data_IF_931990956173
#
_entry.id   IF_931990956173
#
_cell.length_a   1.000
_cell.length_b   1.000
_cell.length_c   1.000
_cell.angle_alpha   90.00
_cell.angle_beta   90.00
_cell.angle_gamma   90.00
#
_symmetry.space_group_name_H-M   'P 1'
#
loop_
_entity.id
_entity.type
_entity.pdbx_description
1 polymer ?
#
# COMPACT_ATOMS: atom_id res chain seq x y z
N UNK A 1 17.42 5.01 31.65
CA UNK A 1 16.71 6.30 31.26
C UNK A 1 15.10 6.32 30.64
N UNK A 2 14.34 7.17 31.12
CA UNK A 2 13.18 7.52 30.56
C UNK A 2 12.96 7.75 29.42
N UNK A 3 12.48 7.25 28.23
CA UNK A 3 12.51 7.88 26.54
C UNK A 3 11.16 8.53 27.00
N UNK A 4 11.30 9.69 26.01
CA UNK A 4 9.80 10.25 25.69
C UNK A 4 10.38 10.78 24.12
N UNK A 5 9.47 11.04 23.62
CA UNK A 5 9.28 11.59 22.08
C UNK A 5 8.12 11.62 21.16
N UNK A 6 8.30 12.63 20.16
CA UNK A 6 7.54 12.55 19.34
C UNK A 6 7.82 12.67 17.85
N UNK A 7 7.04 11.76 17.29
CA UNK A 7 7.11 11.64 15.56
C UNK A 7 5.94 12.46 15.34
N UNK A 8 6.22 13.33 13.84
CA UNK A 8 5.00 13.65 13.65
C UNK A 8 3.91 14.66 14.45
N UNK A 9 4.32 15.10 15.32
CA UNK A 9 4.05 15.76 16.57
C UNK A 9 2.72 15.02 17.05
N UNK A 10 2.69 13.72 16.89
CA UNK A 10 2.18 12.03 17.87
C UNK A 10 3.84 11.72 19.19
N UNK A 11 2.79 11.93 20.39
CA UNK A 11 3.83 11.10 20.91
C UNK A 11 4.33 9.71 21.36
N UNK A 12 4.95 9.35 20.87
CA UNK A 12 5.99 7.70 20.52
C UNK A 12 5.78 7.16 21.79
N UNK A 13 5.21 5.74 21.90
CA UNK A 13 4.95 5.06 23.09
C UNK A 13 5.44 3.46 22.64
N UNK A 14 5.98 2.72 23.50
CA UNK A 14 6.33 1.44 23.32
C UNK A 14 5.31 0.18 22.38
N UNK A 15 5.42 -0.17 21.67
CA UNK A 15 4.52 -0.92 20.66
C UNK A 15 3.59 -0.14 19.84
N UNK A 16 3.44 1.18 20.58
CA UNK A 16 2.90 2.13 19.26
C UNK A 16 2.55 2.18 17.67
N UNK A 17 1.86 2.09 17.21
CA UNK A 17 1.25 2.16 15.38
C UNK A 17 0.92 3.67 15.19
N UNK A 18 1.93 4.36 14.52
CA UNK A 18 1.61 5.45 13.87
C UNK A 18 1.71 5.51 12.42
N UNK A 19 0.46 6.44 12.04
CA UNK A 19 -0.14 6.48 10.73
C UNK A 19 0.18 7.25 10.00
N UNK A 20 0.38 7.30 8.46
CA UNK A 20 0.79 8.52 7.93
C UNK A 20 -0.16 9.13 8.29
N UNK A 21 0.67 10.54 8.29
CA UNK A 21 -0.42 11.83 8.42
C UNK A 21 -0.91 12.24 7.22
N UNK A 22 -1.93 12.65 7.10
CA UNK A 22 -2.79 13.44 5.68
C UNK A 22 -1.75 14.66 5.13
N UNK A 23 -1.04 15.31 6.20
CA UNK A 23 0.14 16.57 5.96
C UNK A 23 0.95 15.97 5.02
N UNK A 24 1.75 16.28 3.80
CA UNK A 24 2.98 16.14 3.46
C UNK A 24 4.03 17.04 4.29
N UNK A 25 5.10 15.74 3.79
CA UNK A 25 6.29 16.84 5.13
C UNK A 25 6.48 18.18 4.95
N UNK A 26 7.75 18.24 5.64
CA UNK A 26 8.51 17.28 6.67
C UNK A 26 8.23 17.31 8.12
N UNK A 27 7.92 15.77 8.51
CA UNK A 27 7.67 15.67 9.83
C UNK A 27 9.11 15.63 10.64
N UNK A 28 8.57 16.29 11.87
CA UNK A 28 9.29 16.43 12.76
C UNK A 28 9.63 14.93 13.92
N UNK A 29 10.80 14.22 13.98
CA UNK A 29 11.27 13.35 14.99
C UNK A 29 11.91 13.82 15.97
N UNK A 30 11.83 13.72 17.05
CA UNK A 30 12.70 14.14 18.33
C UNK A 30 12.17 13.29 19.48
N UNK A 31 13.50 12.82 20.16
CA UNK A 31 13.71 11.79 21.31
C UNK A 31 14.03 12.79 22.48
N UNK A 32 14.28 12.29 24.00
CA UNK A 32 14.57 13.05 25.11
C UNK A 32 14.92 12.17 26.15
N UNK A 33 16.23 11.43 26.51
CA UNK A 33 15.73 10.50 27.50
C UNK A 33 16.37 11.38 28.60
N UNK A 34 15.73 11.12 29.88
CA UNK A 34 16.58 11.29 31.22
C UNK A 34 16.23 10.70 32.37
N UNK A 35 17.46 10.75 33.12
CA UNK A 35 17.32 9.68 34.44
C UNK A 35 17.40 10.34 36.16
N UNK A 36 17.43 11.62 35.81
CA UNK A 36 16.75 12.45 37.19
C UNK A 36 16.23 13.47 36.57
N UNK A 37 15.81 14.07 35.70
CA UNK A 37 14.30 15.45 35.35
C UNK A 37 15.90 16.54 34.73
N UNK A 38 16.93 16.15 35.11
CA UNK A 38 17.84 17.28 34.08
C UNK A 38 17.55 16.95 32.19
N UNK A 39 17.78 18.14 31.58
CA UNK A 39 17.79 17.57 30.65
C UNK A 39 19.55 17.27 29.70
N UNK A 40 20.15 16.05 30.18
CA UNK A 40 21.33 16.28 29.35
C UNK A 40 21.91 14.70 28.83
N UNK A 41 22.59 15.19 27.91
CA UNK A 41 23.47 14.85 26.52
C UNK A 41 22.91 13.26 26.09
N UNK A 42 21.64 12.90 25.74
CA UNK A 42 21.85 11.16 25.78
C UNK A 42 22.04 11.28 23.77
N UNK A 43 23.06 10.18 23.88
CA UNK A 43 22.90 9.51 22.18
C UNK A 43 21.63 8.85 21.82
N UNK A 44 21.52 9.19 21.32
CA UNK A 44 19.98 8.40 19.90
C UNK A 44 20.33 8.28 18.98
N UNK A 45 19.99 6.67 18.89
CA UNK A 45 20.38 5.96 17.48
C UNK A 45 19.36 5.55 16.95
N UNK A 46 18.45 5.97 15.52
CA UNK A 46 16.98 4.81 15.22
C UNK A 46 17.28 4.10 14.29
N UNK A 47 16.79 3.11 14.40
CA UNK A 47 16.91 1.55 13.69
C UNK A 47 15.67 1.70 12.82
N UNK A 48 15.54 1.55 11.12
CA UNK A 48 14.43 1.24 10.86
C UNK A 48 14.45 -0.31 10.31
N UNK A 49 13.62 -1.25 10.33
CA UNK A 49 14.10 -2.57 10.41
C UNK A 49 15.06 -2.84 10.66
N UNK A 50 15.84 -2.77 12.03
CA UNK A 50 17.28 -3.16 12.31
C UNK A 50 18.16 -2.42 11.62
N UNK A 51 18.31 -2.11 10.91
CA UNK A 51 18.98 -0.69 9.98
C UNK A 51 19.04 0.15 10.98
N UNK A 52 20.36 0.89 11.28
CA UNK A 52 20.95 2.55 11.22
C UNK A 52 19.58 3.35 10.56
N UNK A 53 19.22 3.90 10.70
CA UNK A 53 18.53 5.25 9.75
C UNK A 53 18.91 6.58 10.05
N UNK A 54 19.31 6.63 11.41
CA UNK A 54 19.14 8.18 11.53
C UNK A 54 19.74 7.93 12.86
N UNK A 55 21.50 8.96 12.81
CA UNK A 55 22.03 9.08 14.23
C UNK A 55 21.81 10.82 14.93
N UNK A 56 21.42 10.84 16.25
CA UNK A 56 20.87 11.84 17.27
C UNK A 56 19.07 12.14 16.95
N UNK A 57 19.25 13.10 18.07
CA UNK A 57 17.60 12.51 18.93
C UNK A 57 17.23 13.92 18.28
N UNK A 58 17.14 14.69 17.10
CA UNK A 58 15.93 15.43 16.62
C UNK A 58 16.57 15.50 15.00
N UNK A 59 15.71 14.78 14.40
CA UNK A 59 15.45 15.16 12.66
C UNK A 59 14.15 15.87 12.35
N UNK A 60 14.31 15.75 11.33
CA UNK A 60 13.06 16.49 10.09
C UNK A 60 13.08 15.67 8.75
N UNK A 61 12.35 14.55 8.08
CA UNK A 61 12.28 13.69 7.70
C UNK A 61 11.25 14.37 6.45
N UNK A 62 11.46 14.16 5.00
CA UNK A 62 11.10 14.76 4.06
C UNK A 62 9.90 13.58 3.68
N UNK A 63 10.63 12.13 3.38
CA UNK A 63 9.44 11.10 3.05
C UNK A 63 9.38 10.26 4.02
N UNK A 64 7.89 9.86 3.77
CA UNK A 64 7.56 8.83 4.66
C UNK A 64 8.43 7.38 5.06
N UNK A 65 8.94 7.37 5.95
CA UNK A 65 9.67 6.24 6.12
C UNK A 65 9.05 4.51 5.38
N UNK A 66 7.98 4.55 5.93
CA UNK A 66 7.41 3.19 5.60
C UNK A 66 6.86 3.27 4.36
N UNK A 67 6.98 4.16 2.99
CA UNK A 67 6.83 4.34 1.87
C UNK A 67 7.16 2.82 0.97
N UNK A 68 6.15 2.67 0.40
CA UNK A 68 5.94 1.01 -0.78
C UNK A 68 6.09 -0.52 0.46
N UNK A 69 6.24 -0.15 1.54
CA UNK A 69 5.18 -1.31 2.92
C UNK A 69 3.96 -1.18 3.21
N UNK A 70 3.64 -2.23 3.75
CA UNK A 70 2.20 -1.86 4.82
C UNK A 70 2.87 -1.16 5.79
N UNK A 71 3.68 -2.04 6.40
CA UNK A 71 4.21 -1.06 7.61
C UNK A 71 6.02 -1.12 7.89
N UNK A 72 6.77 -0.56 9.07
CA UNK A 72 7.92 -0.94 9.32
C UNK A 72 8.07 -1.03 10.33
N UNK A 73 8.97 -1.39 11.28
CA UNK A 73 9.60 -1.33 12.92
C UNK A 73 10.13 -0.23 12.52
N UNK A 74 10.25 0.82 13.77
CA UNK A 74 11.56 1.67 14.55
C UNK A 74 11.66 1.34 15.80
N UNK A 75 12.96 1.49 15.83
CA UNK A 75 13.84 1.23 17.42
C UNK A 75 14.42 2.57 17.29
N UNK A 76 14.45 2.85 18.27
CA UNK A 76 14.92 3.99 19.28
C UNK A 76 15.98 3.30 19.96
N UNK A 77 16.91 3.35 20.14
CA UNK A 77 18.36 3.32 21.32
C UNK A 77 18.85 5.24 21.70
N UNK A 78 19.02 4.95 22.77
CA UNK A 78 19.01 5.85 23.42
C UNK A 78 19.92 5.22 24.97
N UNK A 79 21.32 5.91 24.54
CA UNK A 79 22.33 6.10 25.73
C UNK A 79 22.80 7.00 26.29
N UNK A 80 22.39 7.19 27.81
CA UNK A 80 22.48 8.17 28.75
C UNK A 80 24.20 8.21 29.26
N UNK A 81 24.89 9.51 29.66
CA UNK A 81 26.06 10.04 29.70
C UNK A 81 26.32 9.15 31.05
N UNK A 82 25.91 8.52 31.72
CA UNK A 82 26.36 7.52 32.67
C UNK A 82 26.57 5.85 31.48
N UNK A 83 26.15 5.59 30.48
CA UNK A 83 25.85 4.51 29.77
C UNK A 83 25.17 3.68 29.80
N UNK A 84 23.92 4.19 30.79
CA UNK A 84 22.95 3.22 30.95
C UNK A 84 22.16 3.72 29.64
N UNK A 85 21.43 2.17 28.74
CA UNK A 85 20.95 1.92 27.86
C UNK A 85 19.52 1.57 27.73
N UNK A 86 18.46 2.50 26.92
CA UNK A 86 17.27 2.02 26.92
C UNK A 86 16.53 2.22 25.63
N UNK A 87 15.68 1.36 25.30
CA UNK A 87 15.37 1.22 23.75
C UNK A 87 13.82 1.52 24.03
N UNK A 88 13.03 1.96 22.75
CA UNK A 88 11.80 1.93 22.59
C UNK A 88 11.49 1.56 21.30
N UNK A 89 10.15 0.82 21.04
CA UNK A 89 9.96 0.53 19.84
C UNK A 89 8.62 0.78 19.21
N UNK A 90 8.02 1.34 17.94
CA UNK A 90 6.94 1.57 17.99
C UNK A 90 7.00 1.27 15.98
N UNK A 91 5.72 0.98 15.32
CA UNK A 91 5.30 0.47 14.03
C UNK A 91 4.95 2.01 13.44
N UNK A 92 6.06 2.21 12.02
CA UNK A 92 4.70 2.83 11.44
C UNK A 92 4.34 2.24 10.64
N UNK A 93 2.68 2.85 9.65
CA UNK A 93 1.70 2.06 9.29
C UNK A 93 1.68 3.09 8.42
N UNK A 94 1.69 2.37 6.71
CA UNK A 94 1.19 3.13 5.81
C UNK A 94 -0.14 2.72 5.08
N UNK A 95 -0.65 4.23 4.55
CA UNK A 95 -2.23 3.79 4.11
C UNK A 95 -2.19 2.46 3.55
N UNK A 96 -3.18 1.62 3.72
CA UNK A 96 -3.89 0.92 2.74
C UNK A 96 -3.49 1.27 1.24
N UNK A 97 -2.55 1.03 0.14
CA UNK A 97 -2.68 1.35 -1.11
C UNK A 97 -3.86 0.74 -1.57
N UNK A 98 -4.81 1.57 -1.54
CA UNK A 98 -6.03 1.02 -2.66
C UNK A 98 -5.26 1.04 -3.69
N UNK A 99 -5.36 -0.04 -4.36
CA UNK A 99 -4.67 -0.67 -5.97
C UNK A 99 -4.74 0.44 -6.78
N UNK A 100 -4.29 1.45 -7.17
CA UNK A 100 -4.12 2.86 -7.65
C UNK A 100 -4.65 2.12 -9.19
N UNK A 101 -4.69 1.21 -9.43
CA UNK A 101 -4.42 0.52 -11.05
C UNK A 101 -5.89 -0.51 -10.72
N UNK A 102 -7.00 -0.20 -9.88
CA UNK A 102 -8.70 -1.41 -9.68
C UNK A 102 -9.35 -0.76 -10.56
N UNK A 103 -9.25 0.86 -11.14
CA UNK A 103 -10.39 1.63 -11.73
C UNK A 103 -9.82 0.98 -13.52
N UNK A 104 -8.52 1.44 -13.81
CA UNK A 104 -8.23 0.64 -15.01
C UNK A 104 -8.16 -0.51 -15.15
N UNK A 105 -8.05 -2.12 -14.30
CA UNK A 105 -8.17 -2.92 -14.90
C UNK A 105 -10.02 -2.86 -14.78
N UNK A 106 -10.90 -2.15 -14.17
CA UNK A 106 -12.18 -2.26 -14.21
C UNK A 106 -13.17 -2.21 -15.64
N UNK A 107 -12.30 -0.63 -15.51
CA UNK A 107 -12.73 -0.17 -17.40
C UNK A 107 -12.03 -1.29 -18.41
N UNK A 108 -10.75 -1.59 -18.10
CA UNK A 108 -10.45 -2.52 -19.48
C UNK A 108 -11.36 -3.56 -19.84
N UNK A 109 -11.49 -4.36 -18.25
CA UNK A 109 -12.83 -5.53 -18.38
C UNK A 109 -13.88 -5.47 -18.78
N UNK A 110 -14.40 -4.26 -18.87
CA UNK A 110 -15.71 -3.56 -19.37
C UNK A 110 -15.54 -3.28 -20.66
N UNK A 111 -14.78 -3.29 -21.25
CA UNK A 111 -14.44 -2.92 -22.49
C UNK A 111 -14.22 -4.07 -23.22
N UNK A 112 -13.33 -5.43 -22.86
CA UNK A 112 -13.25 -6.57 -23.18
C UNK A 112 -14.53 -6.99 -23.26
N UNK A 113 -15.45 -7.19 -22.39
CA UNK A 113 -16.92 -8.09 -22.80
C UNK A 113 -17.92 -7.11 -23.41
N UNK A 114 -17.84 -5.78 -23.12
CA UNK A 114 -18.87 -4.78 -24.56
C UNK A 114 -18.19 -5.39 -26.01
N UNK A 115 -16.89 -5.53 -26.18
CA UNK A 115 -16.08 -5.68 -27.70
C UNK A 115 -16.66 -7.24 -27.43
N UNK A 116 -16.11 -8.14 -26.85
CA UNK A 116 -16.74 -9.69 -27.46
C UNK A 116 -18.25 -9.51 -27.69
N UNK A 117 -18.98 -9.24 -26.69
CA UNK A 117 -20.85 -9.04 -27.05
C UNK A 117 -20.79 -8.11 -28.02
N UNK A 118 -20.42 -7.21 -28.71
CA UNK A 118 -20.70 -6.59 -29.77
C UNK A 118 -20.07 -7.76 -31.04
N UNK A 119 -18.92 -7.87 -30.94
CA UNK A 119 -18.57 -9.13 -31.84
C UNK A 119 -19.76 -10.44 -32.35
N UNK A 120 -20.14 -11.13 -30.86
CA UNK A 120 -21.02 -12.01 -31.13
C UNK A 120 -22.46 -11.79 -31.25
N UNK A 121 -22.76 -10.77 -31.44
CA UNK A 121 -23.99 -10.27 -31.79
C UNK A 121 -23.77 -9.84 -33.50
N UNK A 122 -22.65 -9.65 -33.92
CA UNK A 122 -22.30 -8.98 -35.22
C UNK A 122 -22.08 -10.50 -36.13
N UNK A 123 -21.91 -11.58 -35.37
CA UNK A 123 -21.74 -12.90 -36.25
C UNK A 123 -23.00 -13.40 -36.54
N UNK A 124 -23.59 -13.08 -35.35
CA UNK A 124 -25.01 -13.72 -35.11
C UNK A 124 -26.03 -13.24 -36.25
N UNK A 125 -25.79 -12.03 -36.61
CA UNK A 125 -26.76 -11.36 -37.28
C UNK A 125 -25.99 -11.64 -39.32
N UNK A 126 -24.84 -12.10 -39.51
CA UNK A 126 -24.84 -12.30 -40.51
C UNK A 126 -24.59 -14.13 -41.25
N UNK A 127 -25.68 -14.95 -40.06
CA UNK A 127 -25.45 -16.06 -40.02
C UNK A 127 -26.87 -16.55 -41.14
N UNK A 128 -26.42 -16.71 -42.79
CA UNK A 128 -27.62 -17.30 -43.79
C UNK A 128 -27.22 -18.59 -43.79
N UNK A 129 -28.35 -19.49 -43.03
CA UNK A 129 -28.51 -20.47 -43.36
C UNK A 129 -28.78 -21.26 -44.58
N UNK A 130 -27.73 -21.99 -45.67
CA UNK A 130 -27.79 -22.58 -47.04
C UNK A 130 -29.22 -23.01 -47.10
N UNK A 131 -29.78 -22.82 -47.89
CA UNK A 131 -31.47 -23.36 -48.17
C UNK A 131 -30.96 -24.18 -48.91
N UNK A 132 -31.29 -25.47 -48.67
CA UNK A 132 -31.00 -26.75 -49.14
C UNK A 132 -32.32 -26.93 -50.44
N UNK A 133 -32.09 -26.67 -51.58
CA UNK A 133 -33.29 -27.11 -52.52
C UNK A 133 -34.17 -28.31 -52.31
N UNK A 134 -35.22 -28.23 -51.84
CA UNK A 134 -36.45 -29.40 -51.74
C UNK A 134 -36.29 -29.71 -53.13
N UNK A 135 -36.05 -31.24 -53.23
CA UNK A 135 -36.78 -32.05 -54.38
C UNK A 135 -37.76 -32.39 -54.30
N UNK A 136 -38.41 -31.27 -54.62
CA UNK A 136 -40.60 -31.38 -55.07
C UNK A 136 -40.17 -31.55 -56.39
N UNK A 137 -39.50 -32.62 -57.32
CA UNK A 137 -40.08 -32.93 -58.73
C UNK A 137 -41.03 -33.81 -58.72
N UNK A 138 -42.22 -33.32 -57.96
CA UNK A 138 -44.04 -34.15 -58.73
C UNK A 138 -43.28 -34.71 -60.29
N UNK A 139 -42.96 -36.09 -60.03
CA UNK A 139 -43.18 -36.99 -60.43
C UNK A 139 -44.14 -38.34 -60.54
N UNK A 140 -45.41 -37.93 -60.43
CA UNK A 140 -46.12 -39.06 -60.65
C UNK A 140 -45.89 -40.09 -61.66
N UNK A 141 -45.37 -41.08 -61.02
CA UNK A 141 -45.35 -41.91 -62.09
C UNK A 141 -46.22 -43.30 -61.52
N UNK A 142 -47.68 -42.98 -62.49
CA UNK A 142 -49.08 -44.03 -62.45
C UNK A 142 -48.12 -44.69 -63.44
N UNK A 143 -48.07 -46.24 -62.78
CA UNK A 143 -47.75 -47.61 -63.59
C UNK A 143 -48.43 -48.29 -62.90
N UNK A 144 -48.99 -49.14 -63.90
CA UNK A 144 -50.28 -49.98 -64.09
C UNK A 144 -50.21 -51.61 -64.21
#
# INVERSE_FOLDING_TARGET
>A
PHIQGTFASQAMSDGASIEHPDNSGPWSINATASTDGGSEVADCEWYLDDAIWLEGCKHSIQEWPAVGFESRNVRLEVMDDDGSLSSMEFILVNEAQGDSNQAIFLVSGALLVIGTLVFAFRRRSNFDIPKWPSRATDEDHMLK
#
